data_IF_643813946255
#
_entry.id   IF_643813946255
#
_cell.length_a   1.000
_cell.length_b   1.000
_cell.length_c   1.000
_cell.angle_alpha   90.00
_cell.angle_beta   90.00
_cell.angle_gamma   90.00
#
_symmetry.space_group_name_H-M   'P 1'
#
loop_
_entity.id
_entity.type
_entity.pdbx_description
1 polymer ?
#
# COMPACT_ATOMS: atom_id res chain seq x y z
N UNK A 1 0.93 -18.12 9.65
CA UNK A 1 1.21 -16.60 9.95
C UNK A 1 1.13 -16.82 11.58
N UNK A 2 2.36 -16.45 12.37
CA UNK A 2 2.14 -15.87 13.86
C UNK A 2 2.37 -14.27 13.92
N UNK A 3 0.67 -14.05 14.82
CA UNK A 3 0.50 -12.80 14.96
C UNK A 3 1.94 -12.76 16.02
N UNK A 4 1.98 -11.33 15.80
CA UNK A 4 2.60 -10.58 16.74
C UNK A 4 2.21 -10.12 18.07
N UNK A 5 3.04 -9.29 18.75
CA UNK A 5 2.59 -8.52 20.21
C UNK A 5 1.62 -7.20 19.43
N UNK A 6 0.76 -7.31 20.18
CA UNK A 6 -0.19 -6.02 20.35
C UNK A 6 0.19 -5.06 20.85
N UNK A 7 0.69 -3.92 19.97
CA UNK A 7 1.15 -2.99 20.53
C UNK A 7 0.12 -1.95 20.82
N UNK A 8 0.43 -1.21 22.29
CA UNK A 8 -0.19 -0.04 22.79
C UNK A 8 1.00 1.26 22.59
N UNK A 9 -0.23 1.85 21.79
CA UNK A 9 0.95 3.12 21.32
C UNK A 9 -0.35 4.32 21.56
N UNK A 10 0.84 5.51 21.63
CA UNK A 10 0.05 7.15 21.58
C UNK A 10 0.04 7.52 20.34
N UNK A 11 -0.65 7.68 19.53
CA UNK A 11 -0.59 8.15 17.99
C UNK A 11 -0.63 10.05 18.20
N UNK A 12 0.09 10.61 17.56
CA UNK A 12 -0.34 11.84 17.14
C UNK A 12 -1.29 12.41 17.18
N UNK A 13 -1.91 13.72 17.76
CA UNK A 13 -3.24 13.73 17.55
C UNK A 13 -4.49 13.35 18.10
N UNK A 14 -4.19 12.23 18.73
CA UNK A 14 -4.90 11.34 19.57
C UNK A 14 -4.88 11.71 20.90
N UNK A 15 -6.22 11.71 22.02
CA UNK A 15 -6.33 11.72 23.28
C UNK A 15 -6.22 10.41 23.54
N UNK A 16 -6.72 9.41 23.10
CA UNK A 16 -6.70 7.96 23.92
C UNK A 16 -5.56 6.98 22.85
N UNK A 17 -5.00 6.21 23.80
CA UNK A 17 -4.21 5.05 22.98
C UNK A 17 -4.90 4.05 22.35
N UNK A 18 -4.43 3.66 21.55
CA UNK A 18 -4.59 2.41 20.34
C UNK A 18 -3.58 1.51 20.21
N UNK A 19 -4.42 0.37 20.06
CA UNK A 19 -3.94 -1.56 19.39
C UNK A 19 -3.38 -1.41 18.35
N UNK A 20 -2.22 -1.76 17.75
CA UNK A 20 -1.69 -2.02 16.67
C UNK A 20 -1.73 -3.64 16.45
N UNK A 21 -2.66 -4.45 15.71
CA UNK A 21 -1.55 -5.62 15.73
C UNK A 21 -0.30 -5.56 15.04
N UNK A 22 0.64 -6.15 15.32
CA UNK A 22 1.84 -6.54 14.47
C UNK A 22 2.06 -8.21 14.36
N UNK A 23 2.91 -8.52 13.31
CA UNK A 23 3.19 -9.71 12.70
C UNK A 23 4.72 -10.47 12.99
N UNK A 24 4.80 -11.32 14.19
CA UNK A 24 5.96 -11.86 14.07
C UNK A 24 6.53 -12.51 12.95
N UNK A 25 5.73 -13.41 12.32
CA UNK A 25 6.09 -13.92 10.98
C UNK A 25 5.46 -14.60 10.26
N UNK A 26 5.47 -14.33 9.13
CA UNK A 26 4.17 -14.72 7.89
C UNK A 26 5.15 -15.29 6.37
N UNK A 27 4.19 -16.16 5.76
CA UNK A 27 4.80 -16.44 4.15
C UNK A 27 3.79 -15.99 3.08
N UNK A 28 4.36 -16.15 2.10
CA UNK A 28 3.18 -15.33 0.89
C UNK A 28 2.97 -16.81 0.52
N UNK A 29 2.72 -17.98 1.13
CA UNK A 29 2.25 -19.28 0.29
C UNK A 29 0.59 -18.66 -0.30
N UNK A 30 -0.33 -19.06 -1.13
CA UNK A 30 -1.16 -18.76 -1.80
C UNK A 30 -1.27 -17.46 -1.59
N UNK A 31 -0.06 -16.78 -2.51
CA UNK A 31 -0.44 -14.95 -2.40
C UNK A 31 -0.80 -14.72 -3.51
N UNK A 32 -1.41 -14.08 -3.70
CA UNK A 32 -1.80 -13.21 -5.55
C UNK A 32 -1.12 -11.85 -5.20
N UNK A 33 -0.16 -11.98 -6.48
CA UNK A 33 0.97 -10.78 -7.35
C UNK A 33 -0.29 -10.24 -8.20
N UNK A 34 -0.21 -8.67 -8.19
CA UNK A 34 -0.52 -7.88 -9.16
C UNK A 34 0.40 -7.21 -9.73
N UNK A 35 -0.28 -6.67 -11.23
CA UNK A 35 1.11 -5.99 -11.90
C UNK A 35 1.02 -4.75 -11.66
N UNK A 36 0.41 -4.13 -10.78
CA UNK A 36 1.14 -3.17 -10.19
C UNK A 36 1.77 -3.12 -9.20
N UNK A 37 2.35 -3.89 -8.64
CA UNK A 37 3.17 -4.31 -7.57
C UNK A 37 2.22 -4.97 -6.25
N UNK A 38 0.82 -4.81 -6.20
CA UNK A 38 0.32 -4.86 -4.77
C UNK A 38 0.33 -6.99 -4.73
N UNK A 39 0.76 -6.88 -3.70
CA UNK A 39 1.13 -8.61 -3.31
C UNK A 39 -0.59 -8.92 -2.00
N UNK A 40 -1.34 -9.62 -2.46
CA UNK A 40 -2.46 -10.01 -1.62
C UNK A 40 -2.07 -11.68 -1.17
N UNK A 41 -1.71 -11.61 0.39
CA UNK A 41 -1.00 -12.75 0.69
C UNK A 41 -1.58 -13.23 2.30
N UNK A 42 -2.68 -13.96 2.63
CA UNK A 42 -3.24 -14.46 3.67
C UNK A 42 -2.45 -14.61 4.60
N UNK A 43 -1.25 -15.18 4.39
CA UNK A 43 -0.46 -15.60 5.51
C UNK A 43 0.27 -14.94 5.93
N UNK A 44 0.49 -13.36 5.22
CA UNK A 44 1.12 -11.84 5.39
C UNK A 44 0.60 -11.03 5.05
N UNK A 45 -0.56 -10.12 5.83
CA UNK A 45 -1.48 -9.62 5.93
C UNK A 45 -0.34 -7.93 5.78
N UNK A 46 -1.56 -7.50 5.13
CA UNK A 46 -0.53 -5.97 4.92
C UNK A 46 -0.34 -5.01 6.39
N UNK A 47 0.68 -4.23 6.03
CA UNK A 47 0.80 -3.55 7.30
C UNK A 47 0.86 -2.09 7.22
N UNK A 48 -0.14 -1.64 6.79
CA UNK A 48 0.09 -0.08 6.49
C UNK A 48 0.68 0.78 7.53
N UNK A 49 1.76 1.33 7.07
CA UNK A 49 1.96 2.66 7.48
C UNK A 49 1.23 3.62 7.91
N UNK A 50 0.72 4.47 6.97
CA UNK A 50 -0.42 5.22 7.88
C UNK A 50 -1.65 4.67 8.46
N UNK A 51 -2.24 5.17 9.34
CA UNK A 51 -3.17 4.19 10.05
C UNK A 51 -4.21 4.98 10.46
N UNK A 52 -5.57 4.89 11.11
CA UNK A 52 -6.77 5.59 11.05
C UNK A 52 -6.78 5.68 12.76
N UNK A 53 -7.63 6.63 13.87
CA UNK A 53 -8.09 6.40 15.39
C UNK A 53 -9.57 5.87 14.52
N UNK A 54 -10.19 4.99 15.06
CA UNK A 54 -11.68 4.98 14.53
C UNK A 54 -12.26 5.75 15.16
N UNK A 55 -12.47 6.38 16.37
CA UNK A 55 -13.63 7.19 17.16
C UNK A 55 -12.76 8.39 17.10
N UNK A 56 -11.56 8.81 16.68
CA UNK A 56 -10.87 10.29 16.91
C UNK A 56 -10.87 10.97 15.59
N UNK A 57 -10.89 9.82 14.32
CA UNK A 57 -10.51 10.11 12.90
C UNK A 57 -9.87 10.85 12.18
N UNK A 58 -8.46 11.13 13.11
CA UNK A 58 -7.15 11.26 13.02
C UNK A 58 -6.33 10.58 12.38
N UNK A 59 -5.43 10.48 10.96
CA UNK A 59 -4.51 10.25 10.46
C UNK A 59 -3.50 10.12 10.99
N UNK A 60 -2.47 9.36 11.16
CA UNK A 60 -0.76 9.07 11.86
C UNK A 60 0.03 8.34 10.90
N UNK A 61 0.95 8.73 10.98
CA UNK A 61 2.25 7.68 10.20
C UNK A 61 2.89 6.80 11.62
N UNK A 62 3.11 5.34 11.27
CA UNK A 62 3.20 4.34 12.37
C UNK A 62 5.06 4.92 12.82
N UNK A 63 5.44 5.48 12.33
CA UNK A 63 7.26 5.87 12.88
C UNK A 63 7.16 7.12 14.02
N UNK A 64 5.80 7.56 13.89
CA UNK A 64 5.49 9.13 14.43
C UNK A 64 5.17 8.78 16.49
N UNK A 65 4.49 7.28 16.15
CA UNK A 65 3.67 7.42 17.49
C UNK A 65 4.98 6.74 18.57
N UNK A 66 4.24 7.11 19.85
CA UNK A 66 5.08 6.04 20.74
C UNK A 66 4.60 5.12 20.97
N UNK A 67 5.40 4.51 21.35
CA UNK A 67 4.86 3.32 22.19
C UNK A 67 4.96 2.96 23.69
N UNK A 68 3.94 2.71 23.97
CA UNK A 68 3.34 2.93 25.79
C UNK A 68 3.75 1.14 26.05
N UNK A 69 3.47 0.68 25.63
CA UNK A 69 3.23 -0.92 26.10
C UNK A 69 3.06 -1.84 24.62
N UNK A 70 2.68 -3.24 25.10
CA UNK A 70 2.57 -4.14 24.47
C UNK A 70 2.12 -5.53 24.94
N UNK A 71 1.24 -6.00 24.44
CA UNK A 71 0.90 -7.24 25.13
C UNK A 71 0.40 -8.34 23.95
N UNK A 72 0.35 -10.02 24.56
CA UNK A 72 -0.23 -10.97 22.71
C UNK A 72 -1.08 -11.35 22.97
N UNK A 73 -1.53 -11.58 22.27
CA UNK A 73 -2.97 -12.23 21.59
C UNK A 73 -3.66 -13.08 22.53
N UNK A 74 -4.49 -13.50 23.52
CA UNK A 74 -5.25 -14.47 23.89
C UNK A 74 -4.38 -14.56 25.61
N UNK A 75 -3.45 -13.49 26.03
CA UNK A 75 -3.14 -13.15 27.41
C UNK A 75 -3.68 -12.62 28.28
N UNK A 76 -4.31 -12.80 29.44
CA UNK A 76 -5.27 -11.89 30.34
C UNK A 76 -4.24 -11.03 31.04
N UNK A 77 -5.07 -9.96 30.66
CA UNK A 77 -4.29 -8.45 31.62
C UNK A 77 -4.94 -8.39 32.70
N UNK A 78 -3.76 -8.02 33.22
CA UNK A 78 -4.14 -7.90 35.11
C UNK A 78 -3.71 -5.87 35.38
N UNK A 79 -4.19 -5.87 36.73
CA UNK A 79 -3.88 -4.33 37.19
C UNK A 79 -3.81 -2.95 36.40
N UNK A 80 -2.84 -2.59 35.87
CA UNK A 80 -2.81 -1.31 35.52
C UNK A 80 -3.19 -1.70 33.77
N UNK A 81 -2.99 -2.72 32.97
CA UNK A 81 -2.57 -3.59 31.59
C UNK A 81 -4.58 -3.36 31.58
N UNK A 82 -5.00 -4.45 32.52
CA UNK A 82 -6.70 -4.33 32.38
C UNK A 82 -7.70 -3.27 31.11
N UNK A 83 -6.93 -2.13 31.65
CA UNK A 83 -7.76 -0.91 30.79
C UNK A 83 -7.52 -1.06 29.28
N UNK A 84 -6.07 -1.66 29.10
CA UNK A 84 -6.38 -1.85 27.51
C UNK A 84 -7.23 -2.75 26.52
N UNK A 85 -7.71 -3.15 27.10
CA UNK A 85 -8.63 -4.20 26.51
C UNK A 85 -10.00 -3.79 26.09
N UNK A 86 -9.95 -2.55 26.80
CA UNK A 86 -11.18 -1.70 26.15
C UNK A 86 -10.51 -1.01 25.29
N UNK A 87 -9.48 -0.79 24.72
CA UNK A 87 -9.00 0.55 23.87
C UNK A 87 -9.13 -0.11 22.31
N UNK A 88 -9.25 0.65 21.61
CA UNK A 88 -9.84 0.45 19.93
C UNK A 88 -8.22 0.28 19.39
N UNK A 89 -8.67 -0.90 18.02
CA UNK A 89 -7.89 -0.96 17.12
C UNK A 89 -7.62 0.29 16.09
N UNK A 90 -6.41 0.45 15.78
CA UNK A 90 -5.86 1.24 14.54
C UNK A 90 -6.25 0.96 13.07
N UNK A 91 -7.30 1.46 12.31
CA UNK A 91 -7.49 0.97 11.36
C UNK A 91 -7.21 1.01 10.48
N UNK A 92 -6.51 0.58 8.85
CA UNK A 92 -6.48 0.70 7.81
C UNK A 92 -7.06 1.95 7.12
N UNK A 93 -6.08 2.77 6.35
CA UNK A 93 -6.72 3.88 5.85
C UNK A 93 -8.26 3.39 4.74
N UNK A 94 -8.91 4.01 4.97
CA UNK A 94 -9.71 3.91 3.52
C UNK A 94 -9.44 4.86 2.05
N UNK A 95 -10.35 4.77 0.74
CA UNK A 95 -9.42 5.41 -0.59
C UNK A 95 -9.79 6.90 0.02
N UNK A 96 -10.68 7.13 0.53
CA UNK A 96 -11.05 8.61 0.87
C UNK A 96 -9.89 9.39 2.30
N UNK A 97 -9.51 8.36 3.11
CA UNK A 97 -8.57 8.79 3.55
C UNK A 97 -6.97 9.21 3.24
N UNK A 98 -6.78 8.43 2.35
CA UNK A 98 -5.47 8.42 1.86
C UNK A 98 -5.75 9.83 0.84
N UNK A 99 -6.14 10.02 -0.28
CA UNK A 99 -6.62 11.36 -0.57
C UNK A 99 -6.79 12.41 0.44
N UNK A 100 -7.53 12.25 1.41
CA UNK A 100 -7.65 13.44 2.66
C UNK A 100 -6.29 13.86 2.95
N UNK A 101 -5.35 12.95 3.96
CA UNK A 101 -3.88 12.83 3.89
C UNK A 101 -2.84 13.68 3.23
N UNK A 102 -3.24 13.18 1.49
CA UNK A 102 -2.39 14.04 0.95
C UNK A 102 -2.69 15.52 0.62
N UNK A 103 -4.03 15.64 0.70
CA UNK A 103 -4.88 17.16 0.39
C UNK A 103 -4.26 17.91 1.45
N UNK A 104 -4.15 17.31 2.87
CA UNK A 104 -3.70 17.65 4.08
C UNK A 104 -1.98 17.98 4.60
N UNK A 105 -1.21 17.93 3.70
CA UNK A 105 0.29 17.70 3.38
C UNK A 105 0.46 16.67 4.55
N UNK A 106 -0.02 15.85 4.46
CA UNK A 106 0.93 14.51 5.83
C UNK A 106 2.07 13.33 4.72
N UNK A 107 2.51 14.12 3.36
CA UNK A 107 3.16 13.97 2.70
C UNK A 107 4.28 14.71 2.92
N UNK A 108 5.37 14.48 3.71
CA UNK A 108 6.61 15.53 4.52
C UNK A 108 7.47 15.46 4.01
N UNK A 109 7.70 13.54 3.15
CA UNK A 109 8.80 13.51 2.64
C UNK A 109 8.75 12.57 0.94
N UNK A 110 9.54 12.90 0.16
CA UNK A 110 9.33 11.88 -0.78
C UNK A 110 8.67 10.70 -1.07
N UNK A 111 9.11 9.64 0.49
CA UNK A 111 8.51 8.55 0.89
C UNK A 111 7.50 8.64 0.93
N UNK A 112 7.01 9.15 1.89
CA UNK A 112 5.29 9.21 2.26
C UNK A 112 4.57 10.09 0.88
N UNK A 113 5.26 10.75 0.76
CA UNK A 113 4.32 11.20 -0.97
C UNK A 113 4.23 9.69 -1.82
N UNK A 114 4.80 9.09 -2.04
CA UNK A 114 5.47 8.15 -2.77
C UNK A 114 4.35 6.66 -2.22
N UNK A 115 4.71 6.59 -1.14
CA UNK A 115 4.03 5.39 -0.32
C UNK A 115 2.37 6.00 -0.57
N UNK A 116 1.61 7.46 -0.09
CA UNK A 116 0.56 7.18 -0.24
C UNK A 116 -0.04 7.72 -1.78
N UNK A 117 0.45 7.79 -2.70
CA UNK A 117 -0.11 7.42 -4.30
C UNK A 117 0.37 6.44 -4.90
N UNK A 118 1.19 4.92 -4.20
CA UNK A 118 1.22 4.11 -4.54
C UNK A 118 -0.38 3.24 -3.32
N UNK A 119 -0.51 3.74 -2.69
CA UNK A 119 -1.81 3.41 -1.60
C UNK A 119 -3.17 3.67 -2.74
N UNK A 120 -3.29 4.56 -3.16
CA UNK A 120 -4.54 5.23 -4.13
C UNK A 120 -4.29 4.36 -5.30
N UNK A 121 -3.18 4.25 -6.01
CA UNK A 121 -3.24 3.53 -7.10
C UNK A 121 -3.91 2.16 -6.52
N UNK A 122 -3.77 1.56 -5.94
CA UNK A 122 -3.84 0.31 -5.26
C UNK A 122 -5.25 -0.09 -4.78
N UNK A 123 -5.98 1.35 -4.33
CA UNK A 123 -7.21 1.64 -3.71
C UNK A 123 -8.15 1.72 -5.46
N UNK A 124 -7.73 2.67 -6.47
CA UNK A 124 -8.52 2.45 -7.67
C UNK A 124 -8.28 1.26 -8.16
N UNK A 125 -7.52 0.58 -8.07
CA UNK A 125 -7.40 -0.94 -9.03
C UNK A 125 -8.19 -1.91 -8.08
N UNK A 126 -8.84 -1.70 -6.99
CA UNK A 126 -9.62 -2.74 -5.90
C UNK A 126 -10.62 -3.55 -6.73
N UNK A 127 -11.47 -2.28 -7.19
CA UNK A 127 -12.60 -2.46 -8.09
C UNK A 127 -12.13 -3.06 -9.04
N UNK A 128 -11.39 -2.74 -9.81
CA UNK A 128 -11.15 -3.68 -11.21
C UNK A 128 -10.67 -5.03 -10.78
N UNK A 129 -9.78 -5.36 -9.85
CA UNK A 129 -9.67 -6.54 -9.34
C UNK A 129 -10.79 -7.39 -9.00
N UNK A 130 -11.50 -6.68 -8.07
CA UNK A 130 -12.84 -7.33 -7.88
C UNK A 130 -14.09 -7.58 -9.40
N UNK A 131 -13.74 -6.68 -10.15
CA UNK A 131 -14.57 -6.83 -11.38
C UNK A 131 -15.87 -6.02 -11.59
N UNK A 132 -15.92 -5.13 -10.37
CA UNK A 132 -16.76 -4.03 -10.02
C UNK A 132 -16.85 -2.66 -11.19
N UNK A 133 -15.43 -2.70 -11.55
CA UNK A 133 -15.47 -2.06 -12.54
C UNK A 133 -14.58 -1.89 -13.30
N UNK A 134 -14.37 -1.63 -15.04
CA UNK A 134 -13.82 -1.77 -16.28
C UNK A 134 -11.88 -0.91 -15.85
N UNK A 135 -11.92 0.59 -15.63
CA UNK A 135 -11.25 1.02 -15.87
C UNK A 135 -10.83 2.07 -14.61
N UNK A 136 -10.02 2.81 -14.59
CA UNK A 136 -9.55 3.91 -13.35
C UNK A 136 -10.62 4.88 -13.42
N UNK A 137 -10.42 5.49 -12.34
CA UNK A 137 -12.11 7.04 -12.29
C UNK A 137 -10.99 7.86 -13.21
N UNK A 138 -11.23 9.08 -13.36
CA UNK A 138 -10.62 10.55 -13.81
C UNK A 138 -9.20 10.92 -12.47
N UNK A 139 -9.99 11.20 -11.35
CA UNK A 139 -9.57 11.34 -10.19
C UNK A 139 -7.86 10.22 -10.02
N UNK A 140 -8.05 9.10 -10.38
CA UNK A 140 -7.19 7.66 -10.08
C UNK A 140 -5.93 7.84 -10.70
N UNK A 141 -6.04 8.47 -12.34
CA UNK A 141 -5.52 8.29 -13.27
C UNK A 141 -4.67 9.96 -13.40
N UNK A 142 -5.46 10.53 -12.60
CA UNK A 142 -4.41 11.51 -12.73
C UNK A 142 -3.57 11.29 -10.60
N UNK A 143 -4.17 10.66 -10.07
CA UNK A 143 -3.00 10.60 -8.85
C UNK A 143 -1.62 9.63 -9.76
N UNK A 144 -2.02 8.75 -10.72
CA UNK A 144 -0.69 8.10 -11.62
C UNK A 144 -0.15 9.06 -12.10
N UNK A 145 -1.22 9.88 -13.21
CA UNK A 145 0.36 10.43 -13.67
C UNK A 145 1.06 11.55 -12.20
N UNK A 146 0.68 11.56 -11.37
CA UNK A 146 1.37 12.69 -10.53
C UNK A 146 2.22 11.57 -9.77
N UNK A 147 2.09 10.00 -9.77
CA UNK A 147 2.75 9.44 -9.54
C UNK A 147 4.04 9.26 -10.43
N UNK A 148 3.91 9.13 -11.45
CA UNK A 148 4.69 9.01 -13.13
C UNK A 148 6.03 9.83 -12.82
N UNK A 149 5.71 11.00 -11.82
CA UNK A 149 6.18 11.91 -12.14
C UNK A 149 7.17 12.16 -10.95
N UNK A 150 7.17 10.86 -9.94
CA UNK A 150 7.96 11.02 -8.54
C UNK A 150 8.87 9.79 -9.29
N UNK A 151 7.99 8.84 -9.52
CA UNK A 151 9.19 7.69 -10.46
C UNK A 151 10.82 8.33 -11.45
N UNK A 152 11.05 9.02 -11.51
CA UNK A 152 12.24 9.60 -12.62
C UNK A 152 13.41 8.97 -12.05
N UNK A 153 13.86 7.93 -11.55
CA UNK A 153 14.83 6.55 -11.02
C UNK A 153 14.78 5.79 -12.35
N UNK A 154 16.29 5.66 -12.55
CA UNK A 154 16.65 4.97 -13.67
C UNK A 154 16.84 3.49 -13.19
N UNK A 155 16.73 2.88 -11.82
CA UNK A 155 16.71 2.01 -11.49
C UNK A 155 16.02 0.79 -12.13
N UNK A 156 16.34 -0.44 -12.19
CA UNK A 156 14.90 -1.70 -12.84
C UNK A 156 13.88 -1.39 -12.40
N UNK A 157 13.82 -1.48 -10.91
CA UNK A 157 12.46 -1.54 -10.07
C UNK A 157 11.80 -0.27 -10.66
N UNK A 158 12.55 1.02 -10.72
CA UNK A 158 12.13 2.49 -10.70
C UNK A 158 11.10 2.16 -12.31
N UNK A 159 12.01 1.76 -13.14
CA UNK A 159 11.52 1.60 -14.76
C UNK A 159 10.25 0.58 -15.20
N UNK A 160 10.48 -0.71 -14.14
CA UNK A 160 9.05 -1.60 -14.45
C UNK A 160 8.12 -1.02 -13.54
N UNK A 161 8.04 -0.02 -12.58
CA UNK A 161 6.80 0.63 -11.91
C UNK A 161 6.54 1.63 -13.15
N UNK A 162 7.25 2.61 -13.65
CA UNK A 162 6.73 3.61 -14.48
C UNK A 162 6.18 2.67 -15.88
N UNK A 163 6.82 1.57 -16.67
CA UNK A 163 6.57 1.42 -17.71
C UNK A 163 4.90 0.73 -17.04
N UNK A 164 4.46 0.11 -15.36
CA UNK A 164 3.57 -0.34 -15.36
C UNK A 164 2.37 0.72 -15.22
N UNK A 165 2.91 2.01 -14.66
CA UNK A 165 1.82 2.78 -14.75
C UNK A 165 1.58 4.06 -16.21
N UNK A 166 2.47 3.57 -17.13
CA UNK A 166 2.16 3.96 -18.42
C UNK A 166 1.51 3.14 -18.92
N UNK A 167 1.11 2.13 -18.94
CA UNK A 167 0.39 1.06 -19.46
C UNK A 167 -1.09 1.31 -18.64
N UNK A 168 -1.46 1.10 -17.57
CA UNK A 168 -2.39 1.73 -16.70
C UNK A 168 -3.01 3.12 -17.26
N UNK A 169 -1.97 3.69 -17.74
CA UNK A 169 -2.60 4.75 -18.27
C UNK A 169 -2.81 4.98 -19.73
N UNK A 170 -2.44 4.08 -20.47
CA UNK A 170 -3.19 3.53 -21.92
C UNK A 170 -1.67 4.07 -22.69
N UNK A 171 -1.04 5.16 -22.05
CA UNK A 171 0.42 5.37 -23.16
C UNK A 171 1.07 3.87 -23.34
N UNK A 172 0.89 3.11 -24.14
CA UNK A 172 1.36 1.93 -24.75
C UNK A 172 2.92 1.97 -25.22
N UNK A 173 2.95 3.04 -25.97
CA UNK A 173 4.35 3.14 -26.56
C UNK A 173 5.12 3.93 -25.56
N UNK A 174 4.72 4.82 -24.70
CA UNK A 174 5.78 5.20 -23.37
C UNK A 174 6.35 3.99 -23.15
N UNK A 175 5.22 3.40 -22.58
CA UNK A 175 5.25 2.18 -21.63
C UNK A 175 6.56 1.19 -22.06
N UNK A 176 6.58 0.69 -23.61
CA UNK A 176 7.33 0.43 -24.59
C UNK A 176 8.76 0.70 -24.26
N UNK A 177 8.95 1.63 -24.13
CA UNK A 177 10.27 2.50 -24.39
C UNK A 177 10.62 2.38 -22.97
N UNK A 178 10.18 2.74 -22.16
CA UNK A 178 11.00 2.24 -20.43
C UNK A 178 11.25 1.19 -20.36
N UNK A 179 10.95 0.23 -20.97
CA UNK A 179 11.37 -1.39 -20.69
C UNK A 179 12.28 -1.40 -22.21
N UNK A 180 12.77 -0.89 -23.12
CA UNK A 180 14.28 -1.14 -23.94
C UNK A 180 14.82 -0.92 -22.72
N UNK A 181 16.28 -2.11 -23.87
CA UNK A 181 17.38 -2.35 -23.32
C UNK A 181 17.28 -3.14 -21.85
N UNK A 182 18.66 -3.32 -21.39
CA UNK A 182 18.89 -4.07 -20.40
C UNK A 182 18.35 -4.09 -18.77
N UNK A 183 18.10 -5.31 -18.56
CA UNK A 183 17.70 -5.36 -16.66
C UNK A 183 18.34 -6.73 -16.33
N UNK A 184 18.10 -6.97 -15.04
CA UNK A 184 19.09 -8.19 -14.73
C UNK A 184 18.09 -9.15 -14.98
N UNK A 185 18.37 -10.37 -14.87
CA UNK A 185 17.64 -11.89 -15.26
C UNK A 185 16.63 -12.41 -14.46
N UNK A 186 16.48 -11.64 -13.12
CA UNK A 186 15.59 -12.06 -12.03
C UNK A 186 13.98 -10.91 -12.37
N UNK A 187 14.34 -10.09 -13.69
CA UNK A 187 13.33 -9.10 -13.82
C UNK A 187 12.22 -9.81 -15.27
N UNK A 188 13.31 -10.91 -15.91
CA UNK A 188 12.85 -11.49 -17.03
C UNK A 188 11.32 -11.68 -16.86
N UNK A 189 11.02 -12.83 -15.83
CA UNK A 189 9.41 -13.08 -15.89
C UNK A 189 8.43 -11.34 -15.86
N UNK A 190 9.04 -10.55 -15.19
CA UNK A 190 7.88 -9.22 -14.81
C UNK A 190 7.91 -8.80 -16.63
N UNK A 191 8.95 -8.70 -17.02
CA UNK A 191 9.12 -7.90 -18.86
C UNK A 191 8.33 -9.07 -19.49
N UNK A 192 8.24 -10.16 -19.24
CA UNK A 192 7.24 -11.15 -20.12
C UNK A 192 6.07 -10.93 -20.26
N UNK A 193 5.38 -11.04 -19.16
CA UNK A 193 3.96 -10.55 -18.88
C UNK A 193 3.65 -9.04 -19.05
N UNK A 194 4.74 -7.69 -18.91
CA UNK A 194 4.56 -6.42 -19.22
C UNK A 194 4.78 -6.27 -20.69
N UNK A 195 5.83 -7.12 -21.42
CA UNK A 195 5.70 -6.69 -22.88
C UNK A 195 4.40 -7.24 -23.39
N UNK A 196 4.22 -8.15 -23.54
CA UNK A 196 2.78 -9.10 -23.88
C UNK A 196 1.07 -8.30 -23.74
N UNK A 197 1.04 -7.27 -22.01
CA UNK A 197 0.59 -6.95 -22.09
C UNK A 197 0.14 -5.35 -22.41
N UNK A 198 1.39 -4.85 -23.04
CA UNK A 198 1.58 -3.70 -23.89
C UNK A 198 0.69 -4.37 -24.99
N UNK A 199 1.67 -5.16 -25.58
CA UNK A 199 1.70 -5.38 -26.82
C UNK A 199 -0.01 -5.68 -27.37
N UNK A 200 -0.71 -6.14 -26.02
CA UNK A 200 -1.50 -6.32 -25.95
C UNK A 200 -2.96 -5.30 -25.75
N UNK A 201 -2.62 -4.14 -25.76
CA UNK A 201 -3.21 -2.70 -25.44
C UNK A 201 -3.77 -2.84 -24.22
N UNK A 202 -3.38 -3.71 -23.22
CA UNK A 202 -3.95 -4.02 -22.21
C UNK A 202 -4.15 -2.73 -20.91
N UNK A 203 -4.95 -2.05 -20.30
CA UNK A 203 -4.41 -1.11 -19.87
C UNK A 203 -4.92 -1.68 -18.00
N UNK A 204 -6.03 -2.72 -18.08
CA UNK A 204 -6.44 -3.01 -17.28
C UNK A 204 -5.40 -3.92 -15.70
N UNK A 205 -5.39 -3.53 -14.58
CA UNK A 205 -4.78 -4.26 -13.81
C UNK A 205 -4.37 -5.86 -13.55
N UNK A 206 -3.49 -6.29 -13.55
CA UNK A 206 -3.36 -8.13 -14.15
C UNK A 206 -2.81 -9.20 -13.03
N UNK A 207 -3.48 -10.30 -12.52
CA UNK A 207 -2.84 -10.89 -11.98
C UNK A 207 -1.77 -11.48 -12.80
N UNK A 208 -0.58 -11.85 -11.67
CA UNK A 208 0.48 -12.23 -11.93
C UNK A 208 0.67 -14.12 -11.91
#
# INVERSE_FOLDING_TARGET
>A
MLPGPIRIIKAPGCQNLLKVETLLSGNTFEAIFWSDGKMEAPMLPDQPWLRKSPSEKVLFWMDEVEKVGETYPGRKLKGKDEAWEALEFAKAPSEKNYFQALEAGLADSPKRLEYLRTRIWWKGNDPIRKKKRKELTARHRENLEALLELNQGGDPGSRLTKAEILRELGRFEEAAEVIEGEFPDDCDWVLKFLRKWIGKREARVKKR
#
